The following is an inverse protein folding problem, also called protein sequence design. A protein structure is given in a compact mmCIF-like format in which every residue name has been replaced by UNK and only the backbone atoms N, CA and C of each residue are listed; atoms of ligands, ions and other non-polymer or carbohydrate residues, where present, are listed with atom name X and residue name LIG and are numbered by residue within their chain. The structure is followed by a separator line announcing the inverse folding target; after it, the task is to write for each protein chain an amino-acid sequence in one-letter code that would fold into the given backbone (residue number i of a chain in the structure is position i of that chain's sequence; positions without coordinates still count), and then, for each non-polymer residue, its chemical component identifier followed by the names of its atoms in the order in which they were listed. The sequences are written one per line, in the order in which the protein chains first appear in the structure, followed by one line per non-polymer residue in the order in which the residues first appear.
data_IF_987448212006
#
_entry.id   IF_987448212006
#
_cell.length_a   1.000
_cell.length_b   1.000
_cell.length_c   1.000
_cell.angle_alpha   90.00
_cell.angle_beta   90.00
_cell.angle_gamma   90.00
#
_symmetry.space_group_name_H-M   'P 1'
#
loop_
_entity.id
_entity.type
_entity.pdbx_description
1 polymer ?
#
# COMPACT_ATOMS: atom_id res chain seq x y z
N UNK A 1 -23.47 -7.20 -29.48
CA UNK A 1 -22.96 -6.42 -28.82
C UNK A 1 -22.19 -7.45 -27.96
N UNK A 2 -21.22 -7.37 -27.96
CA UNK A 2 -20.71 -8.77 -26.72
C UNK A 2 -20.07 -8.16 -25.37
N UNK A 3 -20.84 -7.68 -24.05
CA UNK A 3 -20.65 -7.36 -23.13
C UNK A 3 -19.52 -8.13 -22.60
N UNK A 4 -18.08 -8.25 -22.02
CA UNK A 4 -17.61 -9.21 -21.27
C UNK A 4 -18.02 -9.15 -20.33
N UNK A 5 -18.54 -10.32 -19.52
CA UNK A 5 -19.24 -9.87 -18.30
C UNK A 5 -18.18 -10.32 -17.06
N UNK A 6 -17.36 -10.20 -17.17
CA UNK A 6 -16.36 -10.19 -16.60
C UNK A 6 -14.92 -9.86 -16.93
N UNK A 7 -14.75 -8.49 -16.01
CA UNK A 7 -13.26 -7.94 -16.54
C UNK A 7 -12.54 -8.05 -15.16
N UNK A 8 -11.21 -8.71 -15.67
CA UNK A 8 -10.30 -9.29 -14.70
C UNK A 8 -9.86 -8.14 -13.86
N UNK A 9 -9.99 -8.48 -12.72
CA UNK A 9 -9.49 -7.38 -11.66
C UNK A 9 -8.00 -7.14 -11.87
N UNK A 10 -7.56 -7.79 -12.18
CA UNK A 10 -5.46 -7.25 -12.77
C UNK A 10 -6.21 -5.97 -14.21
N UNK A 11 -7.26 -5.66 -14.74
CA UNK A 11 -6.84 -4.85 -15.76
C UNK A 11 -7.26 -3.16 -15.22
N UNK A 12 -7.54 -3.85 -13.72
CA UNK A 12 -8.09 -2.22 -13.03
C UNK A 12 -6.51 -1.87 -12.48
N UNK A 13 -5.94 -2.94 -11.89
CA UNK A 13 -4.65 -2.91 -10.82
C UNK A 13 -3.96 -1.92 -11.62
N UNK A 14 -2.66 -1.16 -10.87
CA UNK A 14 -1.63 -0.06 -11.12
C UNK A 14 -0.46 -0.72 -11.90
N UNK A 15 -0.26 -0.35 -12.97
CA UNK A 15 0.98 -1.29 -13.86
C UNK A 15 2.13 -0.59 -12.90
N UNK A 16 2.90 -1.76 -12.58
CA UNK A 16 4.35 -1.95 -11.84
C UNK A 16 5.01 -0.82 -13.03
N UNK A 17 5.61 0.34 -12.45
CA UNK A 17 6.50 1.47 -13.03
C UNK A 17 8.05 0.59 -12.90
N UNK A 18 8.48 0.57 -12.00
CA UNK A 18 9.79 0.32 -11.65
C UNK A 18 10.07 -0.48 -10.37
N UNK A 19 10.86 -1.32 -10.62
CA UNK A 19 11.11 -2.68 -9.67
C UNK A 19 10.10 -2.92 -8.40
N UNK A 20 8.70 -3.27 -9.05
CA UNK A 20 8.01 -3.38 -7.88
C UNK A 20 6.82 -2.05 -7.80
N UNK A 21 7.42 -1.23 -7.78
CA UNK A 21 6.95 0.35 -7.51
C UNK A 21 5.83 0.24 -8.18
N UNK A 22 4.76 0.96 -8.02
CA UNK A 22 3.61 1.49 -8.81
C UNK A 22 3.99 2.64 -8.84
N UNK A 23 2.99 3.80 -9.82
CA UNK A 23 3.35 5.24 -9.79
C UNK A 23 3.28 6.06 -8.76
N UNK A 24 2.20 5.74 -7.47
CA UNK A 24 2.34 6.82 -6.81
C UNK A 24 3.05 6.52 -5.64
N UNK A 25 3.22 5.25 -5.64
CA UNK A 25 4.66 4.40 -4.52
C UNK A 25 5.93 4.81 -4.34
N UNK A 26 6.26 4.82 -5.82
CA UNK A 26 7.25 5.55 -6.47
C UNK A 26 7.52 7.03 -6.55
N UNK A 27 6.13 7.58 -6.26
CA UNK A 27 6.50 9.24 -6.07
C UNK A 27 6.45 9.21 -4.75
N UNK A 28 6.02 8.71 -3.65
CA UNK A 28 5.80 8.71 -2.49
C UNK A 28 7.18 8.08 -1.93
N UNK A 29 7.80 7.35 -2.87
CA UNK A 29 9.39 7.30 -2.14
C UNK A 29 10.38 8.42 -2.54
N UNK A 30 9.94 9.19 -3.90
CA UNK A 30 10.59 10.11 -4.43
C UNK A 30 10.41 11.28 -3.46
N UNK A 31 9.21 11.64 -2.74
CA UNK A 31 8.91 12.57 -2.04
C UNK A 31 9.99 12.47 -0.46
N UNK A 32 9.78 11.09 0.08
CA UNK A 32 10.31 10.81 0.86
C UNK A 32 12.12 11.01 1.08
N UNK A 33 12.44 10.59 -0.09
CA UNK A 33 14.29 10.74 -0.47
C UNK A 33 14.13 12.07 -0.69
N UNK A 34 13.44 12.95 -0.99
CA UNK A 34 13.73 14.40 -1.15
C UNK A 34 13.38 15.43 0.50
N UNK A 35 12.53 14.89 1.66
CA UNK A 35 12.52 14.90 2.68
C UNK A 35 14.28 14.84 3.72
N UNK A 36 14.22 13.33 3.32
CA UNK A 36 15.42 12.59 4.16
C UNK A 36 16.93 13.26 3.10
N UNK A 37 16.67 13.59 2.10
CA UNK A 37 17.97 14.47 1.36
C UNK A 37 18.11 15.56 2.15
N UNK A 38 17.13 16.31 2.29
CA UNK A 38 17.56 17.65 2.33
C UNK A 38 17.68 17.19 4.54
N UNK A 39 16.65 16.36 5.64
CA UNK A 39 17.67 16.15 6.88
C UNK A 39 18.69 16.05 6.46
N UNK A 40 19.35 15.02 5.42
CA UNK A 40 20.68 14.53 5.92
C UNK A 40 21.45 15.71 5.04
N UNK A 41 21.80 16.11 4.37
CA UNK A 41 22.59 17.71 3.59
C UNK A 41 22.79 18.52 4.98
N UNK A 42 21.77 19.39 5.80
CA UNK A 42 21.70 19.83 6.60
C UNK A 42 23.24 20.35 7.31
N UNK A 43 23.20 18.83 8.08
CA UNK A 43 24.69 18.67 8.91
C UNK A 43 25.61 18.73 7.69
N UNK A 44 25.39 18.64 6.57
CA UNK A 44 27.14 19.05 5.73
C UNK A 44 27.04 20.33 5.34
N UNK A 45 26.40 21.05 5.30
CA UNK A 45 26.21 22.72 5.47
C UNK A 45 27.50 23.02 5.42
N UNK A 46 28.64 22.99 6.97
CA UNK A 46 29.19 23.71 7.56
C UNK A 46 30.29 23.26 6.53
N UNK A 47 30.73 22.01 5.68
CA UNK A 47 31.82 21.32 5.04
C UNK A 47 31.93 22.22 3.91
N UNK A 48 31.12 21.58 3.10
CA UNK A 48 30.62 22.23 1.72
C UNK A 48 29.79 23.28 1.17
N UNK A 49 29.19 24.09 1.78
CA UNK A 49 28.08 24.90 1.46
C UNK A 49 27.32 24.63 1.12
N UNK A 50 26.09 25.39 0.81
CA UNK A 50 24.56 25.69 0.67
C UNK A 50 24.53 24.30 -0.34
N UNK A 51 25.50 24.16 -1.39
CA UNK A 51 25.56 23.40 -2.54
C UNK A 51 25.22 22.01 -2.05
N UNK A 52 25.25 21.33 -0.42
CA UNK A 52 24.85 19.84 0.02
C UNK A 52 23.33 19.71 -0.11
N UNK A 53 22.59 20.82 -0.34
CA UNK A 53 21.13 20.91 -0.25
C UNK A 53 20.64 20.42 -1.78
N UNK A 54 20.60 20.79 -2.58
CA UNK A 54 20.19 20.19 -3.73
C UNK A 54 21.57 19.49 -4.12
N UNK A 55 22.18 18.78 -4.15
CA UNK A 55 22.68 17.74 -3.91
C UNK A 55 21.96 16.07 -3.19
N UNK A 56 21.92 16.47 -1.59
CA UNK A 56 21.57 15.70 -0.82
C UNK A 56 20.04 15.28 -1.45
N UNK A 57 18.76 16.51 -1.98
CA UNK A 57 17.58 16.64 -2.16
C UNK A 57 17.97 15.43 -3.37
N UNK A 58 18.48 15.38 -4.49
CA UNK A 58 18.33 14.81 -5.67
C UNK A 58 18.95 13.60 -5.59
N UNK A 59 20.04 13.30 -4.84
CA UNK A 59 20.75 11.93 -4.70
C UNK A 59 19.72 10.84 -3.92
N UNK A 60 19.58 11.45 -2.59
CA UNK A 60 18.59 10.84 -1.59
C UNK A 60 17.52 9.92 -1.97
N UNK A 61 16.56 10.45 -2.75
CA UNK A 61 15.31 10.13 -3.45
C UNK A 61 15.62 8.87 -4.64
N UNK A 62 16.89 9.00 -5.17
CA UNK A 62 17.61 8.28 -6.20
C UNK A 62 17.74 6.51 -5.99
N UNK A 63 18.62 6.97 -4.10
CA UNK A 63 19.44 5.88 -3.56
C UNK A 63 18.18 4.80 -2.79
N UNK A 64 17.04 5.83 -2.87
CA UNK A 64 15.69 5.38 -1.92
C UNK A 64 15.14 4.18 -2.71
N UNK A 65 14.99 5.05 -4.10
CA UNK A 65 14.11 4.16 -5.28
C UNK A 65 15.03 3.04 -5.69
N UNK A 66 16.16 3.37 -5.96
CA UNK A 66 16.98 2.04 -6.38
C UNK A 66 16.95 0.81 -5.29
N UNK A 67 17.26 1.16 -3.82
CA UNK A 67 17.16 -0.20 -3.04
C UNK A 67 15.90 -0.53 -2.40
N UNK A 68 14.77 0.91 -2.33
CA UNK A 68 14.02 0.61 -2.01
C UNK A 68 12.47 -0.21 -2.89
N UNK A 69 13.04 -0.39 -4.13
CA UNK A 69 12.10 -1.15 -4.87
C UNK A 69 12.47 -2.56 -4.70
N UNK A 70 13.67 -3.52 -4.58
CA UNK A 70 13.80 -4.53 -4.10
C UNK A 70 13.00 -4.97 -2.85
N UNK A 71 13.07 -4.16 -2.01
CA UNK A 71 12.49 -4.65 -0.35
C UNK A 71 10.99 -4.37 -0.61
N UNK A 72 10.31 -3.35 -1.12
CA UNK A 72 9.23 -3.29 -1.38
C UNK A 72 8.54 -4.48 -2.27
N UNK A 73 9.36 -4.75 -3.30
CA UNK A 73 8.39 -6.23 -3.89
C UNK A 73 8.35 -7.21 -3.00
N UNK A 74 9.53 -7.28 -1.88
CA UNK A 74 9.64 -8.58 -1.26
C UNK A 74 8.55 -8.47 -0.03
N UNK A 75 8.33 -7.33 0.58
CA UNK A 75 6.99 -7.19 1.10
C UNK A 75 5.82 -7.50 0.37
N UNK A 76 5.49 -6.68 -0.73
CA UNK A 76 4.70 -6.81 -1.51
C UNK A 76 4.12 -8.46 -1.66
N UNK A 77 5.00 -9.45 -1.78
CA UNK A 77 5.10 -11.01 -2.12
C UNK A 77 3.77 -11.67 -1.57
N UNK A 78 2.65 -12.21 -2.15
CA UNK A 78 1.65 -12.92 -1.63
C UNK A 78 0.99 -11.99 -0.89
N UNK A 79 0.71 -10.62 -1.22
CA UNK A 79 0.08 -9.32 -0.05
C UNK A 79 -1.18 -9.47 -1.78
N UNK A 80 -2.53 -8.89 -1.04
CA UNK A 80 -3.42 -8.29 -2.17
C UNK A 80 -2.51 -7.01 -2.54
N UNK A 81 -3.69 -6.73 -3.72
CA UNK A 81 -3.42 -5.32 -4.65
C UNK A 81 -3.95 -4.21 -3.80
N UNK A 82 -3.08 -2.69 -3.65
CA UNK A 82 -2.77 -1.81 -2.93
C UNK A 82 -2.58 -2.20 -1.61
N UNK A 83 -2.08 -2.91 -1.23
CA UNK A 83 -1.79 -3.68 0.15
C UNK A 83 -1.53 -2.35 1.44
N UNK A 84 -0.54 -1.52 1.00
CA UNK A 84 0.28 -0.86 1.49
C UNK A 84 -0.68 0.49 1.65
N UNK A 85 -1.81 1.21 0.44
CA UNK A 85 -2.62 2.14 0.96
C UNK A 85 -3.93 1.52 2.02
N UNK A 86 -4.31 0.20 1.93
CA UNK A 86 -4.90 -0.40 2.88
C UNK A 86 -4.37 -0.57 4.34
N UNK A 87 -3.15 -0.51 4.28
CA UNK A 87 -2.72 -0.72 5.33
C UNK A 87 -2.39 0.32 6.51
N UNK A 88 -2.00 1.58 5.35
CA UNK A 88 -2.18 2.98 5.35
C UNK A 88 -3.28 3.55 6.30
N UNK A 89 -4.45 3.29 5.42
CA UNK A 89 -5.67 3.62 6.17
C UNK A 89 -5.93 3.02 7.54
N UNK A 90 -5.55 1.38 7.25
CA UNK A 90 -6.23 0.38 8.86
C UNK A 90 -5.33 1.56 9.80
N UNK A 91 -4.19 1.94 9.61
CA UNK A 91 -3.02 2.54 10.68
C UNK A 91 -3.69 3.90 10.47
N UNK A 92 -4.39 4.88 9.82
CA UNK A 92 -4.94 5.95 10.39
C UNK A 92 -6.64 5.74 11.02
N UNK A 93 -6.78 4.75 10.72
CA UNK A 93 -8.27 4.15 11.35
C UNK A 93 -7.96 4.07 12.62
N UNK A 94 -7.07 3.17 12.65
CA UNK A 94 -6.60 2.98 14.38
C UNK A 94 -6.32 4.15 15.37
N UNK A 95 -5.89 5.37 14.39
CA UNK A 95 -5.10 6.40 15.08
C UNK A 95 -6.66 7.35 15.38
N UNK A 96 -7.77 6.78 14.66
CA UNK A 96 -9.07 7.49 15.10
C UNK A 96 -8.81 8.64 13.59
N UNK A 97 -8.39 9.29 12.76
CA UNK A 97 -8.25 10.14 11.92
C UNK A 97 -8.75 9.32 10.70
N UNK A 98 -8.87 7.79 10.21
CA UNK A 98 -9.14 7.65 8.86
C UNK A 98 -11.27 6.60 8.35
N UNK A 99 -11.08 7.23 7.65
CA UNK A 99 -12.46 6.95 6.86
C UNK A 99 -13.22 5.70 8.34
N UNK A 100 -13.91 6.38 9.02
CA UNK A 100 -15.21 5.05 9.47
C UNK A 100 -16.08 4.06 8.71
N UNK A 101 -15.98 4.06 7.52
CA UNK A 101 -16.65 3.15 6.52
C UNK A 101 -15.43 1.54 6.05
N UNK A 102 -14.46 2.16 6.98
CA UNK A 102 -13.57 1.29 6.21
C UNK A 102 -13.51 -0.12 7.55
N UNK A 103 -13.75 -1.41 6.89
CA UNK A 103 -13.98 -2.37 8.03
C UNK A 103 -12.72 -3.06 8.17
N UNK A 104 -12.58 -2.53 9.46
CA UNK A 104 -10.80 -3.36 10.41
C UNK A 104 -11.15 -4.69 11.13
N UNK A 105 -12.59 -5.10 10.85
CA UNK A 105 -12.71 -6.26 11.81
C UNK A 105 -12.56 -7.23 11.57
N UNK A 106 -12.04 -8.27 12.19
CA UNK A 106 -11.89 -9.40 11.43
C UNK A 106 -12.71 -10.53 12.28
N UNK A 107 -13.42 -11.35 11.57
CA UNK A 107 -14.07 -12.50 11.96
C UNK A 107 -14.47 -13.60 11.91
N UNK A 108 -14.32 -14.76 12.73
CA UNK A 108 -14.45 -16.24 11.58
C UNK A 108 -16.05 -16.19 11.42
N UNK A 109 -15.49 -17.31 9.83
CA UNK A 109 -16.40 -17.60 8.98
C UNK A 109 -17.56 -18.49 9.69
N UNK A 110 -18.95 -17.88 10.14
CA UNK A 110 -19.66 -18.84 10.37
C UNK A 110 -21.37 -19.05 9.49
N UNK A 111 -21.36 -20.00 8.97
CA UNK A 111 -22.46 -20.43 8.13
C UNK A 111 -23.64 -20.36 8.94
N UNK A 112 -24.18 -19.21 9.04
CA UNK A 112 -25.41 -19.15 9.52
C UNK A 112 -26.56 -19.67 8.49
N UNK A 113 -27.38 -20.93 8.97
CA UNK A 113 -28.05 -21.64 8.30
C UNK A 113 -29.45 -20.84 7.83
N UNK A 114 -29.74 -20.28 6.97
CA UNK A 114 -31.17 -19.12 6.91
C UNK A 114 -32.33 -20.02 6.85
N UNK A 115 -32.36 -21.33 6.99
CA UNK A 115 -33.20 -22.54 7.20
C UNK A 115 -33.65 -23.43 8.64
N UNK A 116 -34.58 -23.28 9.03
CA UNK A 116 -34.70 -23.99 10.01
C UNK A 116 -35.04 -25.14 9.61
N UNK A 117 -34.40 -26.36 9.90
CA UNK A 117 -34.42 -27.70 9.50
C UNK A 117 -35.89 -28.08 10.03
N UNK A 118 -37.25 -27.99 9.91
CA UNK A 118 -38.63 -28.79 10.41
C UNK A 118 -38.14 -29.65 10.23
N UNK A 119 -38.10 -30.74 11.50
CA UNK A 119 -37.88 -32.12 11.47
C UNK A 119 -39.43 -32.60 11.99
N UNK A 120 -40.31 -32.95 10.65
CA UNK A 120 -41.08 -33.42 11.31
C UNK A 120 -40.99 -34.85 11.82
N UNK A 121 -41.13 -34.95 12.58
CA UNK A 121 -40.58 -36.55 13.11
C UNK A 121 -41.80 -36.88 13.43
N UNK A 122 -42.90 -37.12 12.70
CA UNK A 122 -43.91 -38.25 12.83
C UNK A 122 -43.63 -39.40 12.17
N UNK A 123 -43.13 -40.48 12.76
CA UNK A 123 -42.90 -41.82 12.76
C UNK A 123 -42.71 -42.48 13.98
N UNK A 124 -44.18 -43.14 14.35
CA UNK A 124 -44.76 -44.00 15.07
C UNK A 124 -43.56 -44.63 15.82
#
# INVERSE_FOLDING_TARGET
MQTIPFLPDRLNAEPIVFRGFTTPEMGLAALLGLVFGLMVSLPFIPLAGWVMIPTGMLFMPLLLISFGGRWLAQLKRGKPENYLWLKLEEKKRRLGIGDPALIIAAQGWSLRRSRLIHRNGSLR
#
